data_IF_400421340083
#
_entry.id   IF_400421340083
#
_cell.length_a   1.000
_cell.length_b   1.000
_cell.length_c   1.000
_cell.angle_alpha   90.00
_cell.angle_beta   90.00
_cell.angle_gamma   90.00
#
_symmetry.space_group_name_H-M   'P 1'
#
loop_
_entity.id
_entity.type
_entity.pdbx_description
1 polymer ?
#
# COMPACT_ATOMS: atom_id res chain seq x y z
N UNK A 1 17.32 1.97 -11.80
CA UNK A 1 18.18 1.07 -12.29
C UNK A 1 17.70 0.39 -13.74
N UNK A 2 18.34 0.69 -14.69
CA UNK A 2 18.35 -0.13 -16.07
C UNK A 2 18.22 -1.50 -15.81
N UNK A 3 17.29 -1.89 -16.31
CA UNK A 3 16.74 -3.27 -16.34
C UNK A 3 18.06 -4.46 -17.53
N UNK A 4 19.51 -4.37 -17.22
CA UNK A 4 19.82 -5.46 -18.27
C UNK A 4 19.35 -6.19 -19.08
N UNK A 5 18.21 -7.21 -18.62
CA UNK A 5 17.71 -8.11 -19.65
C UNK A 5 16.56 -7.58 -21.23
N UNK A 6 15.45 -6.43 -19.91
CA UNK A 6 15.05 -5.22 -21.16
C UNK A 6 15.75 -4.41 -22.16
N UNK A 7 16.96 -4.22 -21.89
CA UNK A 7 18.11 -3.76 -22.55
C UNK A 7 18.77 -4.61 -23.71
N UNK A 8 19.27 -6.18 -23.08
CA UNK A 8 19.76 -6.99 -24.20
C UNK A 8 18.86 -7.57 -25.25
N UNK A 9 17.58 -7.63 -24.78
CA UNK A 9 16.18 -7.75 -25.30
C UNK A 9 16.42 -6.51 -26.78
N UNK A 10 16.35 -5.72 -26.47
CA UNK A 10 16.07 -4.43 -27.62
C UNK A 10 17.08 -4.71 -28.96
N UNK A 11 18.73 -4.72 -28.01
CA UNK A 11 19.48 -4.93 -29.03
C UNK A 11 19.60 -5.58 -29.49
N UNK A 12 19.34 -6.81 -29.11
CA UNK A 12 18.85 -8.50 -30.57
C UNK A 12 17.87 -7.95 -30.63
N UNK A 13 16.85 -7.26 -30.97
CA UNK A 13 15.93 -6.99 -31.66
C UNK A 13 16.37 -5.85 -32.56
N UNK A 14 17.01 -4.74 -32.44
CA UNK A 14 17.75 -3.90 -33.38
C UNK A 14 18.73 -4.95 -34.40
N UNK A 15 19.27 -6.10 -33.88
CA UNK A 15 20.13 -6.60 -34.83
C UNK A 15 19.46 -7.66 -35.59
N UNK A 16 18.73 -7.98 -34.81
CA UNK A 16 17.71 -9.79 -35.74
C UNK A 16 16.72 -8.37 -36.97
N UNK A 17 16.24 -7.33 -36.82
CA UNK A 17 15.49 -6.54 -37.72
C UNK A 17 15.98 -5.78 -39.03
N UNK A 18 17.72 -6.07 -38.73
CA UNK A 18 18.61 -5.79 -39.54
C UNK A 18 19.19 -6.76 -40.51
N UNK A 19 18.76 -8.00 -39.85
CA UNK A 19 19.49 -8.92 -40.33
C UNK A 19 20.72 -9.78 -40.40
N UNK A 20 21.73 -8.77 -39.32
CA UNK A 20 22.91 -9.07 -39.28
C UNK A 20 23.32 -9.82 -38.05
N UNK A 21 24.46 -10.63 -38.51
CA UNK A 21 24.97 -12.11 -37.41
C UNK A 21 25.54 -10.72 -36.16
N UNK A 22 26.26 -11.46 -34.96
CA UNK A 22 26.69 -11.11 -34.02
C UNK A 22 27.91 -10.28 -34.27
N UNK A 23 29.13 -10.81 -35.42
CA UNK A 23 30.21 -10.09 -36.30
C UNK A 23 29.55 -9.05 -36.75
N UNK A 24 28.46 -9.24 -37.72
CA UNK A 24 28.16 -7.90 -38.18
C UNK A 24 27.88 -6.89 -37.25
N UNK A 25 27.03 -6.63 -36.38
CA UNK A 25 26.68 -5.76 -35.42
C UNK A 25 28.29 -4.79 -34.51
N UNK A 26 28.85 -6.10 -34.59
CA UNK A 26 30.35 -5.61 -33.93
C UNK A 26 30.60 -4.76 -34.67
N UNK A 27 31.67 -5.05 -35.88
CA UNK A 27 31.79 -4.04 -37.10
C UNK A 27 31.38 -2.92 -37.12
N UNK A 28 30.34 -2.86 -37.25
CA UNK A 28 29.40 -1.59 -37.28
C UNK A 28 29.65 -0.05 -35.91
N UNK A 29 29.90 -1.60 -35.00
CA UNK A 29 30.07 -0.87 -33.85
C UNK A 29 31.73 -0.49 -32.95
N UNK A 30 32.59 -1.08 -34.08
CA UNK A 30 33.76 -0.77 -33.70
C UNK A 30 33.83 -1.89 -32.06
N UNK A 31 33.30 -3.20 -31.83
CA UNK A 31 33.38 -4.01 -31.17
C UNK A 31 33.72 -5.54 -31.57
N UNK A 32 33.64 -6.13 -30.70
CA UNK A 32 34.20 -7.67 -31.18
C UNK A 32 32.72 -8.37 -30.83
N UNK A 33 32.55 -9.48 -31.51
CA UNK A 33 31.42 -10.04 -31.40
C UNK A 33 31.08 -10.36 -29.83
N UNK A 34 32.08 -10.48 -29.29
CA UNK A 34 32.35 -11.28 -27.69
C UNK A 34 31.13 -10.03 -26.65
N UNK A 35 31.84 -8.91 -27.21
CA UNK A 35 30.80 -7.56 -26.80
C UNK A 35 29.93 -7.69 -27.15
N UNK A 36 29.01 -7.81 -28.04
CA UNK A 36 27.79 -8.02 -28.50
C UNK A 36 27.28 -9.00 -27.81
N UNK A 37 27.51 -9.85 -28.20
CA UNK A 37 26.93 -11.78 -27.20
C UNK A 37 26.79 -10.76 -25.73
N UNK A 38 27.42 -10.67 -24.47
CA UNK A 38 27.27 -10.03 -23.71
C UNK A 38 26.48 -9.05 -23.23
N UNK A 39 26.38 -8.48 -24.27
CA UNK A 39 25.38 -7.17 -24.49
C UNK A 39 24.12 -8.06 -24.93
N UNK A 40 23.95 -9.02 -25.57
CA UNK A 40 22.71 -9.13 -25.83
C UNK A 40 22.00 -11.02 -25.02
N UNK A 41 23.20 -10.72 -23.84
CA UNK A 41 22.98 -11.90 -23.29
C UNK A 41 22.84 -11.44 -21.53
N UNK A 42 22.78 -9.96 -21.38
CA UNK A 42 22.47 -8.96 -20.23
C UNK A 42 23.74 -9.08 -19.23
N UNK A 43 25.20 -9.59 -19.34
CA UNK A 43 26.19 -9.68 -18.59
C UNK A 43 26.86 -8.71 -18.34
N UNK A 44 26.71 -7.28 -19.60
CA UNK A 44 27.40 -5.66 -19.46
C UNK A 44 26.64 -5.24 -20.13
N UNK A 45 26.43 -3.74 -19.99
CA UNK A 45 25.41 -2.73 -20.72
C UNK A 45 27.00 -2.15 -21.83
N UNK A 46 26.36 -1.76 -22.87
CA UNK A 46 27.41 -0.92 -23.77
C UNK A 46 27.62 0.28 -23.41
N UNK A 47 28.87 0.83 -23.50
CA UNK A 47 28.99 2.43 -22.97
C UNK A 47 28.79 3.60 -23.58
N UNK A 48 28.38 4.88 -23.30
CA UNK A 48 27.80 5.71 -23.74
C UNK A 48 27.60 6.00 -25.07
N UNK A 49 28.42 5.74 -25.70
CA UNK A 49 29.13 6.01 -27.15
C UNK A 49 28.29 4.72 -27.93
N UNK A 50 28.34 3.54 -27.48
CA UNK A 50 27.70 2.39 -28.55
C UNK A 50 26.62 2.62 -28.22
N UNK A 51 25.95 2.62 -26.69
CA UNK A 51 24.48 3.20 -26.66
C UNK A 51 23.52 3.98 -28.06
N UNK A 52 24.41 4.94 -28.28
CA UNK A 52 24.23 6.07 -29.00
C UNK A 52 24.13 5.65 -30.01
N UNK A 53 25.23 4.62 -30.92
CA UNK A 53 25.30 4.41 -31.95
C UNK A 53 24.32 2.98 -32.32
N UNK A 54 24.18 1.92 -31.35
CA UNK A 54 23.04 1.31 -31.39
C UNK A 54 21.33 2.17 -31.86
N UNK A 55 21.47 3.01 -30.86
CA UNK A 55 20.25 3.58 -31.08
C UNK A 55 19.93 4.46 -32.40
N UNK A 56 20.98 4.81 -32.72
CA UNK A 56 20.63 5.07 -34.01
C UNK A 56 20.78 4.19 -35.33
N UNK A 57 21.51 3.45 -35.04
CA UNK A 57 21.45 2.10 -35.92
C UNK A 57 19.95 1.51 -35.96
N UNK A 58 19.37 1.31 -34.99
CA UNK A 58 17.68 0.82 -34.56
C UNK A 58 16.67 2.10 -34.88
N UNK A 59 17.06 3.53 -35.56
CA UNK A 59 15.73 4.30 -35.35
C UNK A 59 15.41 4.79 -34.50
N UNK A 60 16.10 4.74 -33.01
CA UNK A 60 15.60 4.92 -31.70
C UNK A 60 16.12 5.79 -30.92
N UNK A 61 15.98 5.91 -29.86
CA UNK A 61 16.45 7.33 -28.92
C UNK A 61 17.10 6.46 -27.73
N UNK A 62 18.43 6.75 -27.52
CA UNK A 62 19.49 5.94 -26.09
C UNK A 62 17.93 6.10 -24.86
N UNK A 63 17.04 6.42 -24.54
CA UNK A 63 16.03 6.06 -23.74
C UNK A 63 15.42 5.11 -23.83
N UNK A 64 14.89 5.02 -25.08
CA UNK A 64 14.11 4.03 -25.47
C UNK A 64 14.83 2.73 -25.61
N UNK A 65 16.05 2.75 -26.03
CA UNK A 65 17.10 1.54 -25.65
C UNK A 65 17.66 1.14 -24.71
N UNK A 66 17.33 1.96 -23.18
CA UNK A 66 17.70 1.84 -22.22
C UNK A 66 16.56 1.42 -20.89
N UNK A 67 15.19 2.21 -21.16
CA UNK A 67 14.21 2.16 -20.29
C UNK A 67 12.70 1.32 -20.85
N UNK A 68 12.52 1.40 -22.05
CA UNK A 68 11.48 1.06 -23.09
C UNK A 68 10.54 2.15 -23.63
N UNK A 69 9.52 1.89 -24.06
CA UNK A 69 8.34 2.97 -23.91
C UNK A 69 8.35 3.95 -22.82
N UNK A 70 7.58 4.89 -23.09
CA UNK A 70 7.90 5.52 -21.34
C UNK A 70 6.74 5.36 -20.38
N UNK A 71 5.91 4.65 -20.79
CA UNK A 71 4.70 3.38 -19.91
C UNK A 71 6.05 2.59 -19.17
N UNK A 72 7.05 2.08 -19.34
CA UNK A 72 7.99 0.58 -19.16
C UNK A 72 8.55 1.84 -17.96
N UNK A 73 9.33 2.54 -18.51
CA UNK A 73 10.37 3.71 -18.00
C UNK A 73 9.25 4.14 -16.54
N UNK A 74 8.20 4.90 -16.88
CA UNK A 74 7.37 5.76 -15.63
C UNK A 74 7.53 4.46 -14.69
N UNK A 75 6.87 3.16 -15.05
CA UNK A 75 6.37 2.21 -14.05
C UNK A 75 7.95 1.26 -13.76
N UNK A 76 9.12 1.60 -13.92
CA UNK A 76 10.30 1.01 -13.41
C UNK A 76 10.65 2.42 -12.26
N UNK A 77 10.57 3.54 -12.61
CA UNK A 77 10.46 4.39 -11.30
C UNK A 77 9.27 4.54 -10.24
N UNK A 78 8.55 3.81 -10.61
CA UNK A 78 7.39 3.18 -9.64
C UNK A 78 7.81 2.58 -8.81
N UNK A 79 8.56 1.17 -9.65
CA UNK A 79 9.05 0.06 -8.48
C UNK A 79 10.22 0.08 -7.85
N UNK A 80 11.07 1.46 -8.25
CA UNK A 80 12.15 1.70 -7.36
C UNK A 80 12.04 2.32 -6.54
N UNK A 81 11.04 3.37 -6.97
CA UNK A 81 10.59 4.10 -5.60
C UNK A 81 9.46 3.30 -4.33
N UNK A 82 9.17 2.11 -4.45
CA UNK A 82 8.25 1.52 -3.54
C UNK A 82 9.33 0.63 -2.98
N UNK A 83 10.72 -0.03 -3.61
CA UNK A 83 11.89 -1.05 -3.07
C UNK A 83 12.45 -0.02 -2.06
N UNK A 84 13.16 0.85 -2.51
CA UNK A 84 13.31 2.27 -1.78
C UNK A 84 12.47 2.35 -0.48
N UNK A 85 11.15 2.77 -0.61
CA UNK A 85 10.42 2.68 0.47
C UNK A 85 10.26 1.54 1.54
N UNK A 86 9.85 0.26 0.52
CA UNK A 86 10.16 -0.64 1.43
C UNK A 86 11.59 -0.65 2.48
N UNK A 87 12.81 -0.60 1.98
CA UNK A 87 13.86 -0.87 2.88
C UNK A 87 14.16 -0.14 3.79
N UNK A 88 13.83 1.31 3.41
CA UNK A 88 13.66 1.99 4.95
C UNK A 88 12.94 1.74 5.60
N UNK A 89 11.35 1.21 6.13
CA UNK A 89 10.68 0.34 6.63
C UNK A 89 11.35 -0.45 7.19
N UNK A 90 11.91 -1.80 6.84
CA UNK A 90 12.50 -3.11 6.76
C UNK A 90 14.10 -2.70 8.45
N UNK A 91 14.81 -1.36 7.73
CA UNK A 91 15.54 -0.86 8.82
C UNK A 91 14.96 0.36 9.69
N UNK A 92 13.89 0.27 10.14
CA UNK A 92 13.59 1.23 11.34
C UNK A 92 12.41 0.41 12.36
N UNK A 93 12.50 0.74 13.82
CA UNK A 93 12.01 0.62 14.83
C UNK A 93 9.91 0.69 14.17
N UNK A 94 9.93 1.90 13.29
CA UNK A 94 8.40 1.88 12.88
C UNK A 94 8.12 1.14 11.43
N UNK A 95 8.75 -0.04 11.61
CA UNK A 95 8.40 -0.80 10.55
C UNK A 95 7.11 -1.95 10.90
N UNK A 96 6.69 -2.15 11.49
CA UNK A 96 5.16 -2.83 12.17
C UNK A 96 4.56 -1.66 11.61
N UNK A 97 4.16 -0.38 11.95
CA UNK A 97 3.28 0.58 11.96
C UNK A 97 3.10 1.12 10.38
N UNK A 98 4.33 1.17 9.86
CA UNK A 98 3.71 1.67 8.17
C UNK A 98 3.65 0.21 7.42
N UNK A 99 3.66 -1.06 7.82
CA UNK A 99 3.68 -2.20 7.15
C UNK A 99 2.51 -2.33 7.43
N UNK A 100 1.72 -2.04 8.41
CA UNK A 100 0.00 -1.96 8.69
C UNK A 100 -0.84 -1.35 7.91
N UNK A 101 -0.68 -0.16 7.39
CA UNK A 101 -1.27 0.68 6.75
C UNK A 101 -0.25 0.77 5.34
N UNK A 102 0.29 0.34 4.91
CA UNK A 102 0.84 0.49 3.32
C UNK A 102 0.19 -0.51 2.21
N UNK A 103 -0.39 -0.17 1.14
CA UNK A 103 -1.24 -1.13 0.65
C UNK A 103 -0.43 -0.99 -0.64
N UNK A 104 0.81 -2.17 -1.28
CA UNK A 104 1.22 -2.19 -2.79
C UNK A 104 0.11 -2.30 -3.44
N UNK A 105 -0.60 -3.29 -3.58
CA UNK A 105 -1.68 -2.92 -4.26
C UNK A 105 -2.51 -1.74 -4.81
N UNK A 106 -2.88 -1.02 -3.59
CA UNK A 106 -3.87 0.23 -3.79
C UNK A 106 -2.94 1.39 -4.58
N UNK A 107 -1.19 1.08 -3.94
CA UNK A 107 -0.32 2.13 -4.63
C UNK A 107 0.07 2.40 -5.88
N UNK A 108 0.04 0.70 -6.11
CA UNK A 108 -0.27 0.25 -7.65
C UNK A 108 -1.66 0.93 -8.96
N UNK A 109 -2.53 0.18 -8.23
CA UNK A 109 -4.16 0.86 -8.73
C UNK A 109 -3.85 2.64 -8.93
N UNK A 110 -3.66 3.14 -7.93
CA UNK A 110 -3.38 4.39 -7.94
C UNK A 110 -2.41 5.33 -9.13
N UNK A 111 -0.72 4.73 -9.48
CA UNK A 111 -0.22 4.89 -9.90
C UNK A 111 -0.84 4.88 -11.29
N UNK A 112 -1.56 3.42 -11.79
CA UNK A 112 -1.50 3.09 -12.86
C UNK A 112 -2.36 4.00 -13.60
N UNK A 113 -3.61 4.64 -12.66
CA UNK A 113 -5.41 5.72 -12.82
C UNK A 113 -4.07 7.43 -13.44
N UNK A 114 -3.08 7.31 -12.55
CA UNK A 114 -2.42 8.53 -12.92
C UNK A 114 -1.26 8.60 -14.20
N UNK A 115 -0.95 7.48 -14.17
CA UNK A 115 0.20 6.97 -15.21
C UNK A 115 -0.76 7.10 -16.69
N UNK A 116 -2.44 6.35 -16.61
CA UNK A 116 -2.85 6.26 -17.91
C UNK A 116 -3.58 8.00 -17.92
N UNK A 117 -3.49 8.76 -17.26
CA UNK A 117 -4.28 10.49 -17.14
C UNK A 117 -2.92 11.47 -18.11
N UNK A 118 -1.68 10.85 -17.90
CA UNK A 118 -0.54 11.76 -17.89
C UNK A 118 0.18 11.56 -19.05
N UNK A 119 0.12 10.03 -19.44
CA UNK A 119 1.49 9.17 -20.53
C UNK A 119 1.22 9.69 -21.60
N UNK A 120 0.74 10.86 -22.08
CA UNK A 120 0.84 11.30 -23.43
C UNK A 120 2.10 12.38 -23.20
N UNK A 121 2.24 13.04 -22.05
CA UNK A 121 2.57 14.56 -21.44
C UNK A 121 4.15 14.08 -20.82
N UNK A 122 4.57 12.83 -20.30
CA UNK A 122 5.67 12.40 -20.00
C UNK A 122 7.06 12.34 -21.22
N UNK A 123 8.08 12.39 -20.01
CA UNK A 123 9.07 12.43 -21.26
C UNK A 123 10.30 11.81 -20.12
N UNK A 124 11.39 10.78 -20.20
CA UNK A 124 12.29 9.84 -19.79
C UNK A 124 12.85 10.81 -18.58
N UNK A 125 12.77 11.80 -18.25
CA UNK A 125 13.85 12.45 -17.07
C UNK A 125 12.28 13.32 -16.77
N UNK A 126 11.13 12.98 -15.98
CA UNK A 126 10.22 13.76 -15.89
C UNK A 126 10.04 13.91 -14.48
N UNK A 127 10.21 14.51 -13.46
CA UNK A 127 10.47 14.39 -11.67
C UNK A 127 9.29 14.11 -11.25
N UNK A 128 7.72 14.11 -12.31
CA UNK A 128 6.62 14.36 -11.69
C UNK A 128 6.32 12.34 -11.52
N UNK A 129 6.72 11.84 -12.00
CA UNK A 129 6.82 10.41 -11.55
C UNK A 129 7.00 10.21 -10.20
N UNK A 130 8.26 10.69 -9.94
CA UNK A 130 8.80 10.45 -8.92
C UNK A 130 8.20 11.07 -7.84
N UNK A 131 7.62 12.25 -7.79
CA UNK A 131 7.24 13.04 -6.76
C UNK A 131 5.51 12.60 -6.62
N UNK A 132 4.80 12.04 -7.57
CA UNK A 132 3.21 11.10 -7.66
C UNK A 132 4.00 9.86 -6.64
N UNK A 133 5.16 9.31 -7.10
CA UNK A 133 5.06 8.01 -6.66
C UNK A 133 5.12 8.46 -5.08
N UNK A 134 5.79 9.38 -4.43
CA UNK A 134 5.82 9.29 -3.29
C UNK A 134 4.90 10.05 -2.46
N UNK A 135 4.01 10.78 -3.21
CA UNK A 135 2.60 11.30 -2.77
C UNK A 135 1.48 9.69 -2.87
N UNK A 136 1.48 8.88 -3.67
CA UNK A 136 0.40 8.24 -3.46
C UNK A 136 1.29 6.93 -2.38
N UNK A 137 2.12 7.13 -2.25
CA UNK A 137 2.76 5.77 -1.21
C UNK A 137 2.17 6.74 0.69
N UNK A 138 2.08 8.23 0.54
CA UNK A 138 1.81 8.91 1.53
C UNK A 138 0.01 9.09 2.12
N UNK A 139 -0.48 9.28 0.70
CA UNK A 139 -1.54 9.02 0.89
C UNK A 139 -2.46 7.79 1.18
N UNK A 140 -2.07 6.55 0.38
CA UNK A 140 -2.43 5.22 1.29
C UNK A 140 -2.71 4.79 2.00
N UNK A 141 -1.16 5.46 2.60
CA UNK A 141 -0.45 5.34 3.98
C UNK A 141 -1.71 6.00 5.26
N UNK A 142 -1.93 7.36 4.98
CA UNK A 142 -2.77 8.18 5.76
C UNK A 142 -4.27 7.92 5.67
N UNK A 143 -4.68 7.44 4.62
CA UNK A 143 -5.94 6.89 4.21
C UNK A 143 -6.11 5.72 5.32
N UNK A 144 -5.67 4.90 4.88
CA UNK A 144 -5.35 3.85 6.11
C UNK A 144 -5.45 4.01 7.36
N UNK A 145 -4.51 4.67 7.84
CA UNK A 145 -4.65 4.87 9.21
C UNK A 145 -5.87 5.64 9.60
N UNK A 146 -6.67 6.32 8.93
CA UNK A 146 -7.73 7.16 8.79
C UNK A 146 -8.98 5.89 9.39
N UNK A 147 -8.93 4.90 8.24
CA UNK A 147 -9.63 3.55 8.02
C UNK A 147 -9.39 2.69 9.61
N UNK A 148 -8.34 2.69 10.03
CA UNK A 148 -7.88 1.83 11.03
C UNK A 148 -8.17 2.72 12.47
N UNK A 149 -8.25 4.37 12.21
CA UNK A 149 -8.85 4.95 13.52
C UNK A 149 -10.13 4.60 13.96
N UNK A 150 -11.17 4.61 12.47
CA UNK A 150 -12.44 4.13 12.65
C UNK A 150 -12.51 3.09 13.54
N UNK A 151 -11.85 1.93 12.92
CA UNK A 151 -12.16 0.67 13.77
C UNK A 151 -11.54 0.63 15.45
N UNK A 152 -10.97 1.63 15.55
CA UNK A 152 -10.54 1.78 17.44
C UNK A 152 -11.77 2.53 18.21
N UNK A 153 -12.25 3.54 17.54
CA UNK A 153 -13.18 3.90 17.55
C UNK A 153 -14.76 2.82 17.71
N UNK A 154 -14.77 1.66 17.04
CA UNK A 154 -15.97 0.68 16.53
C UNK A 154 -15.45 -0.30 18.05
N UNK A 155 -14.21 -0.57 17.69
CA UNK A 155 -13.78 -1.97 19.23
C UNK A 155 -14.54 -0.98 20.09
N UNK A 156 -14.28 0.77 20.78
CA UNK A 156 -14.55 1.13 22.24
C UNK A 156 -16.39 1.40 22.10
N UNK A 157 -16.91 1.49 20.80
CA UNK A 157 -18.54 1.63 20.58
C UNK A 157 -19.00 -0.33 20.50
N UNK A 158 -18.17 -0.97 20.62
CA UNK A 158 -18.73 -2.93 20.48
C UNK A 158 -18.91 -3.21 21.87
N UNK A 159 -17.52 -2.77 22.78
CA UNK A 159 -16.82 -2.99 23.92
C UNK A 159 -18.05 -2.20 25.11
N UNK A 160 -18.54 -1.03 25.01
CA UNK A 160 -19.42 -0.32 25.61
C UNK A 160 -20.42 -0.66 25.41
N UNK A 161 -21.20 -1.42 24.51
CA UNK A 161 -22.28 -1.77 24.26
C UNK A 161 -22.57 -3.13 24.49
N UNK A 162 -21.61 -4.08 24.80
CA UNK A 162 -21.38 -5.25 25.61
C UNK A 162 -21.37 -5.05 27.18
N UNK A 163 -20.81 -4.35 27.39
CA UNK A 163 -21.02 -3.64 28.78
C UNK A 163 -22.27 -3.80 29.45
N UNK A 164 -22.79 -2.68 28.57
CA UNK A 164 -24.01 -2.11 28.61
C UNK A 164 -25.50 -3.30 28.73
N UNK A 165 -25.21 -4.23 27.79
CA UNK A 165 -25.89 -5.43 27.38
C UNK A 165 -25.52 -6.57 28.76
N UNK A 166 -24.68 -6.78 29.08
CA UNK A 166 -24.19 -7.66 30.96
C UNK A 166 -24.96 -6.54 31.67
N UNK A 167 -24.98 -4.88 31.98
CA UNK A 167 -25.87 -4.84 32.80
C UNK A 167 -27.90 -5.07 32.56
N UNK A 168 -27.64 -5.21 31.54
CA UNK A 168 -29.50 -5.40 30.96
C UNK A 168 -29.70 -7.09 31.47
N UNK A 169 -28.22 -7.62 31.18
CA UNK A 169 -28.74 -9.04 31.23
C UNK A 169 -29.01 -8.98 33.10
N UNK A 170 -27.76 -8.63 33.54
CA UNK A 170 -28.25 -8.33 35.10
C UNK A 170 -29.51 -7.92 35.89
N UNK A 171 -30.27 -7.02 35.25
CA UNK A 171 -31.36 -6.87 35.46
C UNK A 171 -32.50 -7.55 35.28
N UNK A 172 -32.94 -8.43 34.18
CA UNK A 172 -33.30 -9.57 34.03
C UNK A 172 -32.82 -11.18 34.76
N UNK A 173 -31.77 -11.40 35.78
CA UNK A 173 -31.78 -12.33 36.44
C UNK A 173 -31.80 -11.63 38.18
N UNK A 174 -31.69 -10.32 38.44
CA UNK A 174 -32.23 -9.91 39.44
C UNK A 174 -33.49 -9.77 39.66
N UNK A 175 -34.23 -9.21 38.74
CA UNK A 175 -35.92 -9.15 38.66
C UNK A 175 -36.46 -10.20 38.22
N UNK A 176 -37.80 -10.27 38.63
CA UNK A 176 -38.99 -10.85 38.69
C UNK A 176 -40.29 -9.94 38.33
N UNK A 177 -41.19 -10.82 37.40
CA UNK A 177 -42.40 -9.85 37.46
C UNK A 177 -43.24 -10.25 38.12
N UNK A 178 -43.91 -9.53 39.12
CA UNK A 178 -44.91 -10.25 40.24
C UNK A 178 -46.18 -8.97 39.78
N UNK A 179 -47.63 -10.02 40.38
CA UNK A 179 -48.80 -9.19 40.34
C UNK A 179 -49.44 -9.38 41.62
N UNK A 180 -49.05 -7.32 42.01
CA UNK A 180 -49.70 -7.10 43.16
C UNK A 180 -50.88 -6.49 43.13
N UNK A 181 -51.81 -6.76 43.01
CA UNK A 181 -53.61 -6.34 42.85
C UNK A 181 -53.92 -5.91 41.68
N UNK A 182 -53.37 -6.75 40.62
CA UNK A 182 -53.61 -6.43 38.80
C UNK A 182 -52.78 -5.72 38.42
N UNK A 183 -51.55 -5.10 39.33
CA UNK A 183 -50.68 -4.78 38.33
C UNK A 183 -49.19 -5.27 38.32
N UNK A 184 -48.48 -5.11 37.31
CA UNK A 184 -47.27 -5.66 37.10
C UNK A 184 -46.01 -5.02 37.69
N UNK A 185 -45.48 -5.44 38.93
CA UNK A 185 -44.87 -4.77 38.95
C UNK A 185 -43.18 -5.56 39.68
N UNK A 186 -42.01 -4.99 39.07
CA UNK A 186 -40.42 -5.31 38.92
C UNK A 186 -40.34 -5.66 40.21
N UNK A 187 -40.42 -6.89 41.13
CA UNK A 187 -39.39 -7.53 42.38
C UNK A 187 -38.43 -8.09 42.07
N UNK A 188 -37.55 -7.95 43.33
CA UNK A 188 -35.97 -8.71 43.50
C UNK A 188 -36.52 -9.96 43.80
N UNK A 189 -36.01 -10.96 43.04
CA UNK A 189 -36.13 -12.33 43.50
C UNK A 189 -35.81 -12.84 44.73
N UNK A 190 -36.00 -13.59 45.20
CA UNK A 190 -36.17 -14.20 46.71
C UNK A 190 -34.26 -14.74 46.26
N UNK A 191 -33.63 -14.44 47.58
CA UNK A 191 -31.93 -14.51 47.44
C UNK A 191 -31.14 -13.43 47.66
N UNK A 192 -31.62 -12.52 46.38
CA UNK A 192 -30.77 -11.33 45.91
C UNK A 192 -30.68 -10.71 46.85
N UNK A 193 -29.40 -9.76 47.04
CA UNK A 193 -29.46 -8.61 47.91
C UNK A 193 -29.74 -7.32 46.99
N UNK A 194 -30.46 -6.06 47.21
CA UNK A 194 -30.75 -4.65 46.02
C UNK A 194 -29.06 -4.45 46.19
N UNK A 195 -28.82 -3.85 47.70
CA UNK A 195 -27.71 -2.91 47.32
C UNK A 195 -26.58 -3.27 46.43
N UNK A 196 -26.81 -5.12 46.27
CA UNK A 196 -25.43 -5.88 45.49
C UNK A 196 -26.05 -5.43 43.90
N UNK A 197 -27.10 -4.84 43.62
CA UNK A 197 -27.59 -5.34 42.57
C UNK A 197 -27.08 -3.65 41.93
N UNK A 198 -27.36 -2.48 43.03
CA UNK A 198 -27.10 -1.22 42.71
C UNK A 198 -25.74 -1.01 42.76
N UNK A 199 -24.88 -2.05 43.44
CA UNK A 199 -23.84 -0.95 43.39
C UNK A 199 -22.87 -1.71 41.80
N UNK A 200 -23.38 -3.15 41.40
CA UNK A 200 -23.10 -3.29 40.36
C UNK A 200 -23.26 -2.85 38.58
N UNK A 201 -24.47 -2.52 39.25
CA UNK A 201 -25.18 -1.66 37.77
C UNK A 201 -24.34 -0.50 37.96
N UNK A 202 -24.57 0.44 39.13
CA UNK A 202 -23.49 1.90 38.65
C UNK A 202 -22.09 1.81 38.12
N UNK A 203 -21.25 0.67 38.71
CA UNK A 203 -20.30 0.33 38.12
C UNK A 203 -20.34 0.11 36.58
N UNK A 204 -20.85 -1.07 36.20
CA UNK A 204 -21.56 -1.06 34.65
C UNK A 204 -21.69 -0.10 33.68
N UNK A 205 -22.77 0.49 34.41
CA UNK A 205 -23.17 1.94 33.22
C UNK A 205 -21.90 2.87 33.06
N UNK A 206 -21.62 3.05 34.23
CA UNK A 206 -20.65 4.11 34.60
C UNK A 206 -19.12 3.83 33.83
N UNK A 207 -18.92 2.49 34.00
CA UNK A 207 -17.67 2.34 32.52
C UNK A 207 -18.09 2.11 31.60
N UNK A 208 -19.14 2.02 30.89
CA UNK A 208 -20.22 2.06 29.80
C UNK A 208 -19.87 3.14 29.44
N UNK A 209 -20.13 4.40 30.24
CA UNK A 209 -20.29 5.67 29.54
C UNK A 209 -18.86 6.35 29.52
N UNK A 210 -17.82 6.00 30.33
CA UNK A 210 -16.92 6.30 30.08
C UNK A 210 -15.89 6.23 28.70
N UNK A 211 -16.48 4.63 28.47
CA UNK A 211 -15.65 3.89 26.80
C UNK A 211 -16.21 4.60 26.18
N UNK A 212 -18.24 5.32 26.02
CA UNK A 212 -18.33 5.86 24.68
C UNK A 212 -17.55 7.15 25.01
N UNK A 213 -17.38 8.13 26.32
CA UNK A 213 -16.83 9.26 25.85
C UNK A 213 -15.49 9.28 25.46
N UNK A 214 -14.67 7.88 25.84
CA UNK A 214 -13.27 7.79 25.16
C UNK A 214 -13.19 7.47 23.22
N UNK A 215 -14.41 7.30 23.15
CA UNK A 215 -14.48 7.13 21.54
C UNK A 215 -15.26 8.06 20.89
N UNK A 216 -15.88 9.09 21.71
CA UNK A 216 -16.12 10.57 21.04
C UNK A 216 -14.63 11.14 20.49
N UNK A 217 -13.51 11.07 21.77
CA UNK A 217 -12.23 11.85 21.64
C UNK A 217 -11.38 11.56 21.05
N UNK A 218 -11.34 10.37 20.49
CA UNK A 218 -10.31 9.29 18.93
C UNK A 218 -11.37 9.87 17.91
N UNK A 219 -12.72 9.85 17.83
CA UNK A 219 -13.39 10.71 16.49
C UNK A 219 -13.10 12.14 16.01
N UNK A 220 -12.32 12.96 16.77
CA UNK A 220 -12.04 14.33 17.07
C UNK A 220 -10.73 14.65 16.49
#
# INVERSE_FOLDING_TARGET
>A
MINNNAVASRIKQIRNNNGWTLEQLGERLNASKVSVHNWENARNLPNKKRLKQIADLGGTSVDYLLYGDIENFARSVFIEEMESFLDKLRNKDNSQYIVKYFSVKEAGNEFDHWLEENIEQLDYNDERVRQVCREIVRNVIERNKKNDKKDEAQVLHDTAYKIMGISNQLRLEYYEIVDVKGEEVLSIKDGFHESAFDTAQSIIDEAGMKILALKDIIKD
#
